data_IF_018174534930
#
_entry.id   IF_018174534930
#
_cell.length_a   1.000
_cell.length_b   1.000
_cell.length_c   1.000
_cell.angle_alpha   90.00
_cell.angle_beta   90.00
_cell.angle_gamma   90.00
#
_symmetry.space_group_name_H-M   'P 1'
#
loop_
_entity.id
_entity.type
_entity.pdbx_description
1 polymer ?
#
# COMPACT_ATOMS: atom_id res chain seq x y z
N UNK A 1 -1.20 10.17 -12.75
CA UNK A 1 -1.14 9.73 -10.66
C UNK A 1 -0.55 8.65 -11.10
N UNK A 2 0.18 8.44 -9.78
CA UNK A 2 0.35 6.79 -10.06
C UNK A 2 -0.39 6.19 -8.70
N UNK A 3 -0.84 5.06 -8.58
CA UNK A 3 -0.75 4.10 -7.57
C UNK A 3 -0.09 3.28 -7.02
N UNK A 4 0.37 3.20 -5.84
CA UNK A 4 1.71 2.59 -5.80
C UNK A 4 0.44 1.41 -4.65
N UNK A 5 0.53 -0.11 -4.77
CA UNK A 5 0.07 -1.05 -4.18
C UNK A 5 0.76 -2.04 -3.27
N UNK A 6 0.76 -1.87 -1.96
CA UNK A 6 1.42 -2.61 -1.41
C UNK A 6 0.77 -3.50 -0.76
N UNK A 7 0.90 -5.43 -0.45
CA UNK A 7 0.74 -6.20 -0.18
C UNK A 7 1.18 -6.63 1.89
N UNK A 8 0.43 -7.09 2.62
CA UNK A 8 0.43 -6.98 4.01
C UNK A 8 1.96 -8.67 3.91
N UNK A 9 2.65 -8.34 4.62
CA UNK A 9 3.78 -9.47 4.87
C UNK A 9 2.68 -10.79 5.35
N UNK A 10 1.90 -10.59 6.46
CA UNK A 10 1.84 -10.53 7.45
C UNK A 10 0.01 -12.17 7.40
N UNK A 11 -0.86 -11.22 6.10
CA UNK A 11 -2.01 -11.50 6.32
C UNK A 11 -2.14 -11.45 4.37
N UNK A 12 -2.66 -12.51 3.85
CA UNK A 12 -3.03 -12.90 2.90
C UNK A 12 -4.29 -11.62 2.75
N UNK A 13 -4.47 -11.67 1.10
CA UNK A 13 -4.94 -10.84 0.08
C UNK A 13 -5.41 -9.44 0.93
N UNK A 14 -4.41 -8.80 1.92
CA UNK A 14 -4.42 -7.34 2.46
C UNK A 14 -3.90 -6.86 1.76
N UNK A 15 -4.28 -5.62 1.27
CA UNK A 15 -3.31 -4.55 -0.31
C UNK A 15 -3.88 -3.33 0.53
N UNK A 16 -2.28 -2.34 0.36
CA UNK A 16 -3.14 -0.49 0.69
C UNK A 16 -2.25 -0.34 -0.37
N UNK A 17 -3.75 0.77 -1.29
CA UNK A 17 -3.32 1.83 -1.71
C UNK A 17 -2.51 3.01 -1.47
N UNK A 18 -1.47 3.69 -2.25
CA UNK A 18 -1.46 4.68 -1.77
C UNK A 18 -0.41 5.76 -3.25
N UNK A 19 -1.05 6.89 -2.81
CA UNK A 19 -0.81 7.61 -4.24
C UNK A 19 0.67 8.26 -4.15
N UNK A 20 1.46 7.95 -3.29
CA UNK A 20 2.68 8.37 -3.21
C UNK A 20 3.51 6.85 -2.29
N UNK A 21 5.09 6.74 -3.01
CA UNK A 21 5.51 5.47 -2.36
C UNK A 21 6.50 5.84 -0.78
N UNK A 22 6.05 5.07 -0.09
CA UNK A 22 6.25 5.64 1.45
C UNK A 22 5.72 6.44 1.85
N UNK A 23 4.69 6.88 1.17
CA UNK A 23 3.48 7.58 2.29
C UNK A 23 2.55 6.80 2.76
N UNK A 24 3.00 6.56 4.19
CA UNK A 24 1.89 5.82 5.09
C UNK A 24 1.35 6.61 6.23
N UNK A 25 1.50 7.91 5.92
CA UNK A 25 0.92 9.12 7.20
C UNK A 25 -0.33 8.90 7.31
N UNK A 26 -1.12 9.24 6.19
CA UNK A 26 -2.94 8.69 6.19
C UNK A 26 -3.10 7.50 6.91
N UNK A 27 -2.21 6.13 7.49
CA UNK A 27 -2.59 4.89 7.58
C UNK A 27 -2.42 4.86 9.06
N UNK A 28 -3.49 4.81 9.58
CA UNK A 28 -3.50 4.48 11.54
C UNK A 28 -2.56 3.81 11.57
N UNK A 29 -1.55 3.68 13.41
CA UNK A 29 -0.66 3.01 13.37
C UNK A 29 -1.55 1.71 13.74
N UNK A 30 -2.77 1.40 14.29
CA UNK A 30 -3.56 0.28 14.43
C UNK A 30 -3.67 -0.27 13.03
N UNK A 31 -3.72 -0.26 12.03
CA UNK A 31 -4.02 -0.78 10.88
C UNK A 31 -2.73 -1.35 10.77
N UNK A 32 -1.47 -0.29 10.65
CA UNK A 32 -0.19 -0.80 10.00
C UNK A 32 0.38 -1.72 11.31
N UNK A 33 0.18 -1.82 12.10
CA UNK A 33 0.43 -2.85 13.19
C UNK A 33 0.22 -4.35 12.55
N UNK A 34 -1.11 -4.69 12.18
CA UNK A 34 -1.80 -5.61 11.68
C UNK A 34 -1.52 -5.85 10.01
N UNK A 35 -1.21 -4.71 9.38
CA UNK A 35 -0.75 -4.48 8.43
C UNK A 35 1.15 -5.40 8.14
N UNK A 36 1.88 -5.20 9.08
CA UNK A 36 2.74 -5.55 9.14
C UNK A 36 3.66 -4.56 8.48
N UNK A 37 5.16 -5.06 7.58
CA UNK A 37 6.14 -4.67 7.06
C UNK A 37 5.46 -4.56 5.26
N UNK A 38 5.04 -3.38 5.04
CA UNK A 38 4.35 -2.93 3.50
C UNK A 38 5.35 -3.74 2.40
N UNK A 39 4.99 -4.51 1.89
CA UNK A 39 5.69 -5.10 0.43
C UNK A 39 5.44 -4.30 -0.36
N UNK A 40 5.75 -3.97 -1.35
CA UNK A 40 5.69 -3.39 -2.95
C UNK A 40 5.17 -4.55 -3.67
N UNK A 41 4.02 -4.53 -3.74
CA UNK A 41 2.82 -5.68 -4.54
C UNK A 41 3.29 -4.93 -6.43
N UNK A 42 2.74 -4.03 -6.56
CA UNK A 42 2.61 -2.94 -7.99
C UNK A 42 2.83 -1.87 -8.13
N UNK A 43 3.01 -0.85 -9.05
CA UNK A 43 2.66 0.10 -9.12
C UNK A 43 1.63 0.40 -10.28
N UNK A 44 0.83 0.94 -10.36
CA UNK A 44 -0.37 1.18 -11.15
C UNK A 44 -0.30 2.55 -11.55
N UNK A 45 0.06 2.78 -12.75
CA UNK A 45 -0.42 4.45 -13.56
C UNK A 45 -1.65 4.48 -13.94
N UNK A 46 -2.33 5.52 -13.71
CA UNK A 46 -3.67 6.18 -13.46
C UNK A 46 -3.66 6.73 -14.63
N UNK A 47 -2.96 6.87 -15.54
CA UNK A 47 -2.77 7.55 -17.15
C UNK A 47 -3.56 6.85 -18.21
N UNK A 48 -4.42 5.90 -17.76
CA UNK A 48 -5.66 5.80 -18.42
C UNK A 48 -5.32 5.17 -19.99
N UNK A 49 -4.19 5.35 -21.06
CA UNK A 49 -4.36 5.09 -22.17
C UNK A 49 -4.22 3.87 -22.26
#
# INVERSE_FOLDING_TARGET
>A
MFCVIYRSSKRDQTYLYVEKKDDFSRVPEALMKGFGQPQLAMILPLDGR
#
